data_IF_712981293124
#
_entry.id   IF_712981293124
#
_cell.length_a   1.000
_cell.length_b   1.000
_cell.length_c   1.000
_cell.angle_alpha   90.00
_cell.angle_beta   90.00
_cell.angle_gamma   90.00
#
_symmetry.space_group_name_H-M   'P 1'
#
loop_
_entity.id
_entity.type
_entity.pdbx_description
1 polymer ?
#
# COMPACT_ATOMS: atom_id res chain seq x y z
N UNK A 1 -10.55 8.05 14.06
CA UNK A 1 -10.09 7.81 12.56
C UNK A 1 -8.71 7.98 12.39
N UNK A 2 -8.42 7.03 12.27
CA UNK A 2 -6.83 6.63 11.82
C UNK A 2 -6.95 6.40 10.33
N UNK A 3 -6.13 6.82 8.96
CA UNK A 3 -5.51 7.20 7.82
C UNK A 3 -4.20 6.23 7.66
N UNK A 4 -4.49 5.20 6.99
CA UNK A 4 -3.73 3.99 6.94
C UNK A 4 -3.00 4.20 5.42
N UNK A 5 -1.54 4.29 5.04
CA UNK A 5 -0.78 4.38 3.80
C UNK A 5 -0.47 3.23 3.52
N UNK A 6 -0.56 2.28 2.62
CA UNK A 6 -0.13 0.73 2.30
C UNK A 6 0.81 1.51 1.36
N UNK A 7 2.26 1.39 1.39
CA UNK A 7 3.11 1.08 0.15
C UNK A 7 4.14 0.22 0.30
N UNK A 8 4.69 -0.14 -0.98
CA UNK A 8 6.09 -1.09 -1.10
C UNK A 8 7.06 -0.48 -1.48
N UNK A 9 8.14 -1.63 -1.06
CA UNK A 9 9.22 -1.82 -1.18
C UNK A 9 9.87 -1.64 -3.00
N UNK A 10 8.45 -1.82 -3.56
CA UNK A 10 8.62 -1.78 -4.99
C UNK A 10 6.95 -2.58 -5.59
N UNK A 11 6.53 -2.47 -6.67
CA UNK A 11 5.89 -3.15 -7.30
C UNK A 11 5.37 -4.80 -7.29
N UNK A 12 4.14 -5.24 -7.42
CA UNK A 12 3.89 -6.95 -6.83
C UNK A 12 4.54 -7.26 -5.30
N UNK A 13 4.87 -6.75 -4.79
CA UNK A 13 5.65 -7.32 -3.30
C UNK A 13 4.09 -7.33 -2.20
N UNK A 14 2.47 -7.47 -2.71
CA UNK A 14 1.34 -7.54 -1.86
C UNK A 14 0.69 -6.62 -1.51
N UNK A 15 0.96 -5.25 -2.07
CA UNK A 15 0.03 -4.56 -1.16
C UNK A 15 -1.40 -4.13 -1.38
N UNK A 16 -2.29 -4.75 -2.23
CA UNK A 16 -3.21 -5.16 -2.70
C UNK A 16 -4.13 -6.02 -1.47
N UNK A 17 -3.50 -6.81 -1.41
CA UNK A 17 -3.69 -7.82 -0.55
C UNK A 17 -3.43 -7.61 1.11
N UNK A 18 -2.15 -6.73 1.56
CA UNK A 18 -2.54 -5.75 2.72
C UNK A 18 -3.21 -5.00 2.96
N UNK A 19 -3.60 -4.23 1.82
CA UNK A 19 -4.70 -3.28 2.44
C UNK A 19 -5.95 -3.99 2.33
N UNK A 20 -6.20 -5.51 1.72
CA UNK A 20 -7.49 -5.89 1.70
C UNK A 20 -7.72 -6.28 3.06
N UNK A 21 -6.71 -6.36 3.91
CA UNK A 21 -6.46 -7.35 5.20
C UNK A 21 -6.79 -6.13 6.03
N UNK A 22 -6.11 -4.52 5.98
CA UNK A 22 -6.44 -3.81 6.89
C UNK A 22 -8.01 -3.33 6.68
N UNK A 23 -8.13 -3.22 5.68
CA UNK A 23 -9.75 -2.63 5.66
C UNK A 23 -10.72 -3.64 6.04
N UNK A 24 -10.10 -5.28 6.01
CA UNK A 24 -11.37 -6.02 6.64
C UNK A 24 -11.12 -5.63 8.49
N UNK A 25 -9.91 -6.03 8.77
CA UNK A 25 -9.45 -5.67 10.47
C UNK A 25 -9.78 -4.62 10.89
N UNK A 26 -10.04 -3.14 10.00
CA UNK A 26 -10.71 -2.22 10.99
C UNK A 26 -11.78 -1.67 10.43
N UNK A 27 -12.35 -2.48 9.53
CA UNK A 27 -13.83 -2.08 8.95
C UNK A 27 -13.73 -0.76 7.86
N UNK A 28 -12.70 -0.43 7.65
CA UNK A 28 -11.93 1.15 7.11
C UNK A 28 -12.65 1.03 5.58
N UNK A 29 -13.22 2.44 5.14
CA UNK A 29 -13.01 2.06 3.65
C UNK A 29 -11.44 2.41 3.18
N UNK A 30 -11.65 2.30 1.97
CA UNK A 30 -10.64 1.70 0.75
C UNK A 30 -10.52 2.59 -0.58
N UNK A 31 -9.41 3.71 -0.25
CA UNK A 31 -9.11 4.01 -1.39
C UNK A 31 -7.80 4.05 -2.47
N UNK A 32 -7.74 3.87 -3.55
CA UNK A 32 -6.59 4.08 -4.66
C UNK A 32 -6.33 5.29 -4.98
N UNK A 33 -5.52 6.31 -4.98
CA UNK A 33 -5.66 7.64 -5.46
C UNK A 33 -5.02 7.70 -6.99
N UNK A 34 -4.59 6.44 -7.06
CA UNK A 34 -4.12 6.21 -8.90
C UNK A 34 -4.01 4.76 -8.95
N UNK A 35 -4.81 4.56 -9.94
CA UNK A 35 -4.56 3.31 -10.31
C UNK A 35 -3.59 3.44 -12.24
N UNK A 36 -3.14 2.55 -12.51
CA UNK A 36 -2.51 2.36 -13.68
C UNK A 36 -2.57 1.10 -14.45
N UNK A 37 -3.40 1.01 -15.51
CA UNK A 37 -3.57 -0.40 -16.01
C UNK A 37 -4.40 -1.16 -15.08
N UNK A 38 -5.40 -1.95 -15.83
CA UNK A 38 -5.95 -3.19 -15.16
C UNK A 38 -7.33 -2.69 -15.10
N UNK A 39 -7.54 -1.44 -16.04
CA UNK A 39 -9.13 -0.96 -15.82
C UNK A 39 -10.66 -1.81 -15.57
N UNK A 40 -10.41 -2.81 -16.18
CA UNK A 40 -11.26 -3.87 -15.97
C UNK A 40 -11.49 -4.57 -14.97
N UNK A 41 -10.59 -4.80 -14.43
CA UNK A 41 -10.44 -5.42 -12.82
C UNK A 41 -8.99 -4.73 -12.24
N UNK A 42 -9.60 -3.83 -11.46
CA UNK A 42 -8.99 -3.22 -10.89
C UNK A 42 -8.30 -3.07 -9.19
N UNK A 43 -7.21 -2.67 -8.67
CA UNK A 43 -6.82 -2.91 -7.14
C UNK A 43 -8.53 -2.44 -6.06
N UNK A 44 -8.75 -1.55 -6.69
CA UNK A 44 -10.16 -1.09 -6.14
C UNK A 44 -11.18 -2.69 -5.83
N UNK A 45 -11.39 -2.73 -6.95
CA UNK A 45 -12.62 -4.40 -7.83
C UNK A 45 -11.95 -5.37 -6.37
N UNK A 46 -10.36 -5.32 -6.93
CA UNK A 46 -9.79 -6.74 -6.20
C UNK A 46 -9.96 -6.76 -4.38
N UNK A 47 -10.09 -5.79 -4.29
CA UNK A 47 -9.93 -5.74 -2.46
C UNK A 47 -11.30 -5.72 -1.79
N UNK A 48 -12.05 -4.86 -3.19
CA UNK A 48 -13.73 -5.53 -2.80
C UNK A 48 -13.84 -6.67 -2.68
N UNK A 49 -13.45 -7.53 -3.77
CA UNK A 49 -14.02 -8.58 -3.44
C UNK A 49 -13.39 -9.79 -2.42
N UNK A 50 -12.27 -9.23 -1.90
CA UNK A 50 -11.32 -10.10 -0.91
C UNK A 50 -11.92 -9.48 0.79
N UNK A 51 -12.55 -8.25 0.40
CA UNK A 51 -13.13 -7.88 1.67
C UNK A 51 -14.64 -8.46 2.20
N UNK A 52 -14.66 -8.72 3.53
CA UNK A 52 -16.39 -9.33 3.46
C UNK A 52 -17.15 -8.57 4.33
N UNK A 53 -16.58 -7.49 4.85
CA UNK A 53 -17.44 -6.98 5.93
C UNK A 53 -18.18 -5.70 4.93
N UNK A 54 -19.78 -5.36 5.39
CA UNK A 54 -20.60 -4.24 5.13
C UNK A 54 -20.49 -3.39 5.23
N UNK A 55 -19.49 -2.79 5.77
CA UNK A 55 -19.43 -1.46 6.52
C UNK A 55 -18.43 -0.23 5.63
N UNK A 56 -17.87 -1.06 5.04
CA UNK A 56 -16.29 -0.52 4.29
C UNK A 56 -17.08 0.52 2.78
N UNK A 57 -16.30 1.52 2.48
CA UNK A 57 -16.92 2.25 1.30
C UNK A 57 -15.57 1.53 0.69
N UNK A 58 -16.12 1.53 -0.78
CA UNK A 58 -14.32 2.21 -1.82
C UNK A 58 -14.63 2.72 -2.68
N UNK A 59 -13.31 3.66 -2.36
CA UNK A 59 -13.91 5.26 -3.14
C UNK A 59 -13.18 5.03 -4.31
N UNK A 60 -13.64 5.79 -5.68
CA UNK A 60 -12.95 5.87 -6.98
C UNK A 60 -11.85 6.54 -6.80
N UNK A 61 -11.08 5.59 -7.44
CA UNK A 61 -9.49 6.48 -8.26
C UNK A 61 -10.07 8.20 -8.25
N UNK A 62 -8.91 9.29 -7.92
CA UNK A 62 -8.64 10.46 -8.87
C UNK A 62 -7.62 10.06 -10.06
N UNK A 63 -6.98 9.33 -10.47
CA UNK A 63 -6.72 8.83 -11.87
C UNK A 63 -6.71 7.33 -11.83
N UNK A 64 -7.40 7.36 -13.26
CA UNK A 64 -7.43 6.04 -13.15
C UNK A 64 -6.99 6.06 -15.29
N UNK A 65 -5.61 5.29 -15.08
CA UNK A 65 -4.59 5.46 -16.82
C UNK A 65 -5.04 4.19 -17.31
N UNK A 66 -4.88 4.32 -18.56
CA UNK A 66 -4.84 2.80 -19.40
C UNK A 66 -3.72 2.20 -19.54
N UNK A 67 -2.74 2.43 -19.30
CA UNK A 67 -1.21 1.14 -19.73
C UNK A 67 -1.16 1.23 -18.22
N UNK A 68 -0.25 -0.63 -18.31
CA UNK A 68 0.30 -1.00 -16.98
C UNK A 68 1.61 -0.14 -16.58
N UNK A 69 1.53 0.98 -16.65
CA UNK A 69 2.91 1.41 -16.16
C UNK A 69 3.51 2.66 -14.93
N UNK A 70 4.36 3.16 -14.55
CA UNK A 70 4.19 4.29 -13.76
C UNK A 70 3.85 5.45 -13.91
N UNK A 71 2.63 6.03 -13.11
CA UNK A 71 1.61 6.78 -13.06
C UNK A 71 2.12 7.98 -14.55
N UNK A 72 3.55 8.46 -14.50
CA UNK A 72 3.82 9.70 -15.06
C UNK A 72 3.74 9.37 -16.61
N UNK A 73 4.34 7.88 -16.84
CA UNK A 73 4.94 7.24 -18.36
C UNK A 73 3.33 6.89 -18.66
N UNK A 74 2.61 6.28 -17.97
CA UNK A 74 0.92 6.26 -18.39
C UNK A 74 -0.13 7.08 -18.88
N UNK A 75 0.07 8.31 -17.86
CA UNK A 75 -0.34 9.53 -18.06
C UNK A 75 0.13 10.01 -19.06
N UNK A 76 1.20 9.88 -19.66
CA UNK A 76 2.07 10.92 -20.84
C UNK A 76 0.84 10.57 -21.92
N UNK A 77 1.26 8.91 -21.98
CA UNK A 77 0.41 8.05 -23.36
C UNK A 77 -1.00 8.26 -23.09
N UNK A 78 -1.74 8.75 -21.97
CA UNK A 78 -2.98 8.68 -22.05
C UNK A 78 -3.45 10.56 -22.64
N UNK A 79 -2.20 11.49 -22.81
CA UNK A 79 -2.57 12.85 -22.65
C UNK A 79 -2.94 13.42 -21.31
N UNK A 80 -2.66 13.20 -20.40
CA UNK A 80 -3.10 13.52 -18.93
C UNK A 80 -1.86 13.92 -18.45
N UNK A 81 -2.44 15.08 -17.46
CA UNK A 81 -1.26 15.56 -16.37
C UNK A 81 -1.49 15.32 -14.84
N UNK A 82 -0.84 14.66 -14.58
CA UNK A 82 -1.21 14.13 -12.85
C UNK A 82 -0.68 14.80 -12.51
N UNK A 83 -1.24 15.08 -11.32
CA UNK A 83 -0.81 16.42 -10.12
C UNK A 83 -1.63 16.11 -8.81
N UNK A 84 -0.73 16.54 -7.69
CA UNK A 84 -0.96 16.14 -6.32
C UNK A 84 -2.28 16.99 -5.83
N UNK A 85 -2.56 18.35 -6.65
CA UNK A 85 -3.55 19.33 -6.33
C UNK A 85 -5.02 18.10 -6.70
N UNK A 86 -5.10 17.75 -8.01
CA UNK A 86 -6.29 17.60 -7.97
C UNK A 86 -6.59 15.89 -7.11
N UNK A 87 -5.58 15.10 -6.33
CA UNK A 87 -5.44 13.93 -6.04
C UNK A 87 -6.39 14.18 -4.32
N UNK A 88 -7.46 14.32 -4.69
CA UNK A 88 -8.35 14.86 -3.59
C UNK A 88 -8.81 13.30 -2.41
N UNK A 89 -8.36 13.15 -1.13
CA UNK A 89 -9.10 12.04 -0.29
C UNK A 89 -10.47 12.60 0.07
N UNK A 90 -10.88 11.05 -0.14
CA UNK A 90 -12.61 11.05 -0.24
C UNK A 90 -12.94 11.70 1.31
N UNK A 91 -13.95 11.92 1.56
CA UNK A 91 -14.49 12.69 2.77
C UNK A 91 -15.27 11.38 3.42
N UNK A 92 -14.59 10.81 4.73
CA UNK A 92 -15.18 9.68 5.35
C UNK A 92 -15.34 9.94 6.79
N UNK A 93 -16.33 9.41 7.83
CA UNK A 93 -16.57 9.07 9.02
C UNK A 93 -15.74 8.08 9.49
N UNK A 94 -15.18 6.94 8.37
CA UNK A 94 -14.27 5.75 8.89
C UNK A 94 -13.14 5.89 9.14
N UNK A 95 -12.08 5.15 9.52
CA UNK A 95 -10.65 4.47 9.04
C UNK A 95 -10.68 4.58 7.43
N UNK A 96 -9.35 4.96 7.31
CA UNK A 96 -9.37 5.37 5.55
C UNK A 96 -8.27 4.34 5.26
N UNK A 97 -7.71 3.05 4.32
CA UNK A 97 -6.99 2.73 3.81
C UNK A 97 -6.82 3.27 2.32
N UNK A 98 -5.28 3.47 2.69
CA UNK A 98 -4.58 4.60 1.08
C UNK A 98 -3.99 3.43 0.59
N UNK A 99 -3.84 3.11 -0.61
CA UNK A 99 -3.06 2.03 -1.32
C UNK A 99 -2.25 3.20 -2.40
N UNK A 100 -0.96 3.01 -2.09
CA UNK A 100 -0.38 3.68 -3.37
C UNK A 100 -0.01 2.89 -4.30
N UNK A 101 0.55 3.16 -5.42
CA UNK A 101 1.07 2.66 -6.94
C UNK A 101 2.76 2.39 -6.79
N UNK A 102 3.13 1.37 -6.98
CA UNK A 102 4.38 0.85 -7.08
C UNK A 102 5.17 1.02 -5.70
N UNK A 103 6.28 1.50 -5.99
CA UNK A 103 7.40 2.14 -4.60
C UNK A 103 6.96 3.78 -4.56
N UNK A 104 7.89 3.97 -3.34
CA UNK A 104 7.48 4.89 -2.89
C UNK A 104 7.93 6.21 -3.87
N UNK A 105 9.41 6.03 -4.12
CA UNK A 105 10.33 7.26 -5.13
C UNK A 105 9.13 6.63 -6.91
N UNK A 106 7.79 6.42 -7.12
CA UNK A 106 7.57 6.20 -8.17
C UNK A 106 7.50 7.65 -8.46
N UNK A 107 7.16 8.31 -9.98
CA UNK A 107 7.00 9.56 -10.36
C UNK A 107 5.56 9.35 -10.74
N UNK A 108 4.71 10.45 -10.30
CA UNK A 108 3.78 10.98 -10.20
C UNK A 108 3.78 11.63 -11.62
N UNK A 109 4.59 12.53 -12.08
CA UNK A 109 5.34 13.68 -13.06
C UNK A 109 6.56 13.85 -12.49
N UNK A 110 7.15 14.88 -13.48
CA UNK A 110 8.44 15.93 -13.34
C UNK A 110 8.65 15.75 -11.87
N UNK A 111 7.95 16.30 -10.93
CA UNK A 111 8.37 16.90 -9.69
C UNK A 111 7.93 15.88 -8.52
N UNK A 112 7.13 15.20 -8.32
CA UNK A 112 6.04 14.75 -7.70
C UNK A 112 6.18 13.17 -7.80
N UNK A 113 6.17 12.11 -6.53
CA UNK A 113 6.19 10.93 -6.10
C UNK A 113 5.43 10.61 -5.63
N UNK A 114 5.14 9.37 -5.46
CA UNK A 114 4.29 8.36 -4.60
C UNK A 114 4.42 8.74 -3.00
N UNK A 115 5.59 9.40 -2.59
CA UNK A 115 6.18 9.98 -1.26
C UNK A 115 5.46 10.96 -1.07
N UNK A 116 5.35 12.10 -2.15
CA UNK A 116 4.27 13.23 -1.57
C UNK A 116 2.70 13.19 -1.39
N UNK A 117 2.41 12.01 -1.95
CA UNK A 117 1.19 12.54 -1.39
C UNK A 117 0.82 11.31 0.26
N UNK A 118 1.95 10.96 1.00
CA UNK A 118 1.37 10.33 2.23
C UNK A 118 2.19 11.73 3.12
N UNK A 119 0.59 12.02 3.70
CA UNK A 119 0.79 13.09 4.91
C UNK A 119 0.90 13.08 6.09
N UNK A 120 1.63 13.71 6.95
CA UNK A 120 2.16 13.76 8.34
C UNK A 120 1.42 13.02 9.29
N UNK A 121 0.05 13.43 8.99
CA UNK A 121 -1.03 12.30 9.82
C UNK A 121 -1.43 10.70 8.99
N UNK A 122 -0.90 10.25 8.36
CA UNK A 122 -0.94 8.90 7.93
C UNK A 122 -0.17 7.99 9.03
N UNK A 123 -0.78 6.90 9.03
CA UNK A 123 0.24 6.21 9.48
C UNK A 123 0.09 5.05 8.50
N UNK A 124 1.60 4.61 8.00
CA UNK A 124 2.59 4.28 6.76
C UNK A 124 2.86 2.69 7.13
N UNK A 125 1.97 2.20 6.64
CA UNK A 125 2.70 0.41 6.40
C UNK A 125 3.42 0.33 5.04
N UNK A 126 4.66 -0.25 5.10
CA UNK A 126 5.73 -0.76 4.13
C UNK A 126 5.05 -2.43 4.08
N UNK A 127 4.81 -2.26 2.94
CA UNK A 127 5.02 -3.53 2.55
C UNK A 127 6.30 -4.49 2.07
N UNK A 128 6.72 -5.22 2.60
CA UNK A 128 8.27 -5.50 2.26
C UNK A 128 8.13 -7.28 1.77
N UNK A 129 8.36 -7.92 0.79
CA UNK A 129 8.41 -8.90 0.30
C UNK A 129 10.06 -9.08 0.15
N UNK A 130 10.29 -10.53 0.36
CA UNK A 130 11.81 -11.42 0.07
C UNK A 130 12.41 -11.48 -1.18
N UNK A 131 13.02 -11.23 -1.58
CA UNK A 131 14.15 -11.52 -2.86
C UNK A 131 15.37 -10.74 -2.65
N UNK A 132 16.08 -11.23 -3.62
CA UNK A 132 17.10 -10.72 -3.71
C UNK A 132 17.72 -9.31 -3.81
N UNK A 133 17.93 -8.06 -2.96
CA UNK A 133 18.26 -6.93 -2.78
C UNK A 133 16.72 -6.43 -2.35
N UNK A 134 16.34 -6.93 -1.53
CA UNK A 134 14.98 -6.70 -0.27
C UNK A 134 15.37 -5.88 0.34
N UNK A 135 16.63 -6.43 1.64
CA UNK A 135 17.21 -5.99 2.39
C UNK A 135 17.49 -4.16 1.85
N UNK A 136 17.79 -4.20 1.08
CA UNK A 136 18.58 -2.55 0.33
C UNK A 136 17.04 -2.14 0.10
N UNK A 137 16.46 -2.69 -0.22
CA UNK A 137 15.15 -1.83 -1.08
C UNK A 137 14.17 -1.09 0.12
N UNK A 138 14.29 -2.08 0.99
CA UNK A 138 13.20 -1.87 2.88
C UNK A 138 14.12 -1.03 3.15
N UNK A 139 15.37 -0.72 3.62
CA UNK A 139 16.33 0.14 4.16
C UNK A 139 16.37 1.64 3.54
N UNK A 140 16.33 1.43 2.14
CA UNK A 140 16.11 2.94 1.30
C UNK A 140 15.04 3.61 1.21
N UNK A 141 14.15 2.63 1.40
CA UNK A 141 12.35 3.23 1.64
C UNK A 141 12.09 3.54 3.12
N UNK A 142 12.76 3.03 4.18
CA UNK A 142 12.70 3.36 5.32
C UNK A 142 13.48 4.92 5.84
N UNK A 143 14.61 4.62 4.99
CA UNK A 143 15.22 6.04 4.67
C UNK A 143 14.61 6.87 3.78
N UNK A 144 14.24 7.16 3.41
CA UNK A 144 13.37 8.14 2.63
C UNK A 144 12.17 8.59 2.98
N UNK A 145 11.63 7.45 3.91
CA UNK A 145 10.33 7.97 4.84
C UNK A 145 10.78 9.03 5.86
N UNK A 146 12.24 8.44 6.72
CA UNK A 146 12.32 9.38 7.72
C UNK A 146 12.78 10.58 7.57
N UNK A 147 13.89 11.05 6.38
CA UNK A 147 14.13 12.47 5.72
C UNK A 147 13.03 12.96 5.43
N UNK A 148 11.85 12.55 5.31
CA UNK A 148 10.41 13.02 5.31
C UNK A 148 9.88 13.55 6.80
N UNK A 149 10.47 12.88 7.88
CA UNK A 149 10.02 12.96 8.77
C UNK A 149 8.82 11.81 9.59
N UNK A 150 8.38 11.14 8.42
CA UNK A 150 7.53 10.08 8.18
C UNK A 150 7.88 8.66 9.15
N UNK A 151 7.43 7.79 9.70
CA UNK A 151 7.29 6.84 10.47
C UNK A 151 7.10 5.70 9.66
N UNK A 152 7.08 4.51 9.67
CA UNK A 152 6.54 3.57 9.36
C UNK A 152 6.27 2.04 10.16
N UNK A 153 5.44 1.15 9.88
CA UNK A 153 5.03 0.06 10.40
C UNK A 153 5.41 -1.14 9.23
N UNK A 154 6.38 -2.09 9.64
CA UNK A 154 6.37 -3.47 8.46
C UNK A 154 5.34 -4.32 8.54
N UNK A 155 4.83 -4.57 7.27
CA UNK A 155 4.39 -6.39 6.97
C UNK A 155 5.09 -6.87 6.14
N UNK A 156 5.69 -7.85 6.49
CA UNK A 156 6.45 -8.88 5.18
C UNK A 156 5.63 -9.35 4.52
N UNK A 157 5.97 -9.78 3.47
CA UNK A 157 5.01 -10.72 2.39
C UNK A 157 6.05 -11.90 2.00
N UNK A 158 5.50 -12.99 1.89
CA UNK A 158 5.93 -14.37 1.64
C UNK A 158 6.67 -14.93 2.67
N UNK A 159 7.32 -16.69 2.05
CA UNK A 159 7.85 -16.89 3.13
C UNK A 159 8.88 -16.64 4.00
N UNK A 160 8.74 -16.90 5.43
CA UNK A 160 9.74 -15.93 6.22
C UNK A 160 11.24 -16.43 6.07
N UNK A 161 11.99 -15.66 6.28
CA UNK A 161 13.04 -15.49 6.17
C UNK A 161 14.40 -14.29 7.15
N UNK A 162 14.33 -15.28 8.51
CA UNK A 162 15.01 -14.51 9.96
C UNK A 162 15.77 -13.87 9.74
N UNK A 163 16.97 -14.10 8.94
CA UNK A 163 18.20 -13.31 9.13
C UNK A 163 18.17 -11.66 8.12
N UNK A 164 17.30 -11.87 7.01
CA UNK A 164 16.72 -11.06 6.59
C UNK A 164 15.70 -9.88 7.29
N UNK A 165 14.67 -10.58 7.94
CA UNK A 165 13.92 -9.62 8.57
C UNK A 165 15.40 -8.80 10.26
N UNK A 166 15.71 -9.98 10.83
CA UNK A 166 16.26 -9.49 11.61
C UNK A 166 17.37 -8.42 11.33
N UNK A 167 17.84 -7.76 10.47
CA UNK A 167 18.67 -7.05 9.94
C UNK A 167 17.96 -5.99 9.13
N UNK A 168 17.05 -6.21 8.44
CA UNK A 168 15.72 -4.98 8.46
C UNK A 168 15.50 -4.42 9.67
N UNK A 169 14.57 -5.16 10.74
CA UNK A 169 14.36 -4.66 12.28
C UNK A 169 15.17 -3.58 12.48
N UNK A 170 16.69 -4.16 12.62
CA UNK A 170 17.85 -3.76 13.21
C UNK A 170 18.33 -2.44 12.76
N UNK A 171 18.68 -2.62 11.70
CA UNK A 171 18.64 -1.23 10.83
C UNK A 171 17.52 -0.27 10.35
N UNK A 172 16.75 -0.62 10.22
CA UNK A 172 15.30 0.07 10.18
C UNK A 172 15.06 1.05 11.54
N UNK A 173 14.91 0.24 12.33
CA UNK A 173 14.69 0.55 13.69
C UNK A 173 13.15 0.87 13.82
N UNK A 174 12.44 -0.29 13.36
CA UNK A 174 11.14 -0.38 12.81
C UNK A 174 10.46 -1.19 13.73
N UNK A 175 8.89 -1.12 14.14
CA UNK A 175 8.52 -2.23 14.33
C UNK A 175 7.47 -3.38 13.03
N UNK A 176 7.67 -4.40 13.06
CA UNK A 176 7.00 -4.95 12.62
C UNK A 176 5.52 -6.03 13.20
N UNK A 177 4.75 -5.38 12.39
CA UNK A 177 3.32 -5.86 12.70
C UNK A 177 3.47 -7.27 12.32
N UNK A 178 3.99 -7.91 11.51
CA UNK A 178 3.66 -9.17 11.04
C UNK A 178 3.92 -9.73 9.76
N UNK A 179 3.32 -11.06 9.19
CA UNK A 179 3.36 -11.11 8.02
C UNK A 179 1.87 -11.25 7.50
N UNK A 180 2.52 -11.77 5.46
CA UNK A 180 1.25 -12.39 4.97
C UNK A 180 2.19 -13.84 4.05
N UNK A 181 1.81 -14.61 4.70
CA UNK A 181 2.67 -15.98 4.05
C UNK A 181 2.61 -15.83 2.46
N UNK A 182 3.25 -16.91 1.87
CA UNK A 182 2.64 -17.37 0.69
C UNK A 182 1.72 -18.61 0.18
N UNK A 183 0.31 -17.83 0.36
CA UNK A 183 -0.90 -18.75 0.63
C UNK A 183 -1.16 -19.07 -1.23
N UNK A 184 -1.75 -20.12 -0.88
CA UNK A 184 -2.16 -21.31 -2.99
C UNK A 184 -3.23 -19.65 -3.45
N UNK A 185 -3.54 -19.01 -2.60
CA UNK A 185 -4.55 -18.18 -2.97
C UNK A 185 -5.06 -17.50 -2.19
N UNK A 186 -5.45 -16.26 -2.24
CA UNK A 186 -6.62 -15.08 -1.62
C UNK A 186 -8.31 -15.09 -1.70
N UNK A 187 -8.40 -15.32 -0.52
CA UNK A 187 -9.92 -15.38 -0.40
C UNK A 187 -10.46 -14.59 0.74
N UNK A 188 -12.05 -14.51 0.67
CA UNK A 188 -12.47 -13.96 2.03
C UNK A 188 -11.85 -14.51 3.28
N UNK A 189 -11.83 -15.72 3.23
CA UNK A 189 -11.74 -16.38 4.57
C UNK A 189 -10.32 -16.42 5.08
N UNK A 190 -9.25 -16.66 3.95
CA UNK A 190 -7.58 -16.22 4.29
C UNK A 190 -7.64 -14.37 4.84
N UNK A 191 -8.26 -13.87 3.92
CA UNK A 191 -8.15 -12.18 4.82
C UNK A 191 -8.78 -12.07 5.68
N UNK A 192 -9.92 -12.58 6.92
CA UNK A 192 -10.63 -12.80 7.97
C UNK A 192 -9.46 -13.38 8.68
N UNK A 193 -8.88 -14.40 8.28
CA UNK A 193 -7.63 -14.90 9.21
C UNK A 193 -6.59 -13.92 9.48
N UNK A 194 -6.35 -13.04 8.80
CA UNK A 194 -4.98 -12.51 8.39
C UNK A 194 -5.55 -11.02 9.51
N UNK A 195 -6.78 -10.59 8.95
CA UNK A 195 -7.50 -9.36 9.79
C UNK A 195 -7.62 -9.72 11.44
N UNK A 196 -8.27 -11.02 11.64
CA UNK A 196 -7.83 -11.23 12.77
C UNK A 196 -7.05 -11.38 13.37
N UNK A 197 -6.09 -12.27 12.77
CA UNK A 197 -4.38 -11.94 13.32
C UNK A 197 -3.43 -10.26 13.84
N UNK A 198 -4.19 -9.58 12.91
CA UNK A 198 -3.17 -7.92 12.75
C UNK A 198 -3.94 -7.12 13.41
N UNK A 199 -5.48 -7.40 13.79
CA UNK A 199 -6.42 -6.29 14.69
C UNK A 199 -5.59 -5.76 15.95
N UNK A 200 -4.96 -6.72 17.16
CA UNK A 200 -4.40 -6.69 17.85
C UNK A 200 -3.36 -5.71 17.68
N UNK A 201 -2.60 -5.47 16.67
CA UNK A 201 -1.17 -4.81 16.61
C UNK A 201 -1.56 -3.54 15.92
N UNK A 202 -2.54 -3.02 15.25
CA UNK A 202 -3.34 -2.12 14.49
C UNK A 202 -3.65 -0.57 15.46
#
# INVERSE_FOLDING_TARGET
MKKYFVTGISTEVGKTVVAAILTESLKADYWKPIQSGDLDYDDTQKVQGLVSNTTSIFHKNSYALNTPMSPHASALIDGIKVSLKKIKEPKTKNHLVIEGAGGLLVPLNDKETILDLIKPDYEVILVSRHYLGSINHTLLTINALKAKGLNCKIIFSGNEHPTTEAIIKTLGKVEIIGRVEEEPYFDKNVILEYAAKFRALL
#
